data_IF_996100033768
#
_entry.id   IF_996100033768
#
_cell.length_a   1.000
_cell.length_b   1.000
_cell.length_c   1.000
_cell.angle_alpha   90.00
_cell.angle_beta   90.00
_cell.angle_gamma   90.00
#
_symmetry.space_group_name_H-M   'P 1'
#
loop_
_entity.id
_entity.type
_entity.pdbx_description
1 polymer ?
#
# COMPACT_ATOMS: atom_id res chain seq x y z
N UNK A 1 -12.44 -15.97 6.39
CA UNK A 1 -11.79 -14.76 6.32
C UNK A 1 -10.97 -14.97 4.97
N UNK A 2 -10.82 -14.20 4.14
CA UNK A 2 -9.65 -14.62 3.05
C UNK A 2 -8.70 -13.07 3.10
N UNK A 3 -7.36 -13.02 3.26
CA UNK A 3 -6.73 -11.87 2.90
C UNK A 3 -5.47 -12.05 2.47
N UNK A 4 -5.20 -11.22 1.85
CA UNK A 4 -3.75 -10.74 0.64
C UNK A 4 -2.88 -10.38 1.73
N UNK A 5 -1.39 -10.82 1.73
CA UNK A 5 -0.60 -10.43 2.46
C UNK A 5 1.19 -9.87 1.54
N UNK A 6 0.91 -8.57 1.29
CA UNK A 6 2.52 -8.25 0.37
C UNK A 6 3.18 -7.16 0.98
N UNK A 7 4.68 -7.37 0.31
CA UNK A 7 5.28 -6.30 1.26
C UNK A 7 6.33 -5.99 -0.31
N UNK A 8 7.23 -5.35 -0.19
CA UNK A 8 8.55 -4.86 -1.27
C UNK A 8 7.87 -4.72 -2.03
N UNK A 9 6.50 -4.15 -2.24
CA UNK A 9 6.06 -3.72 -3.95
C UNK A 9 7.38 -2.80 -4.99
N UNK A 10 7.52 -1.60 -4.03
CA UNK A 10 8.20 -0.77 -4.26
C UNK A 10 7.76 0.38 -5.57
N UNK A 11 6.50 0.83 -5.78
CA UNK A 11 5.88 1.69 -6.61
C UNK A 11 7.03 2.65 -7.05
N UNK A 12 7.53 3.30 -8.10
CA UNK A 12 7.97 4.12 -8.16
C UNK A 12 9.59 3.85 -8.49
N UNK A 13 9.75 2.35 -8.95
CA UNK A 13 11.30 2.14 -8.52
C UNK A 13 11.30 2.12 -10.28
N UNK A 14 12.74 2.39 -10.90
CA UNK A 14 13.51 2.29 -12.01
C UNK A 14 14.30 1.38 -12.14
N UNK A 15 13.84 0.08 -12.02
CA UNK A 15 14.65 -1.13 -12.41
C UNK A 15 15.42 -0.82 -13.38
N UNK A 16 17.07 -1.60 -13.21
CA UNK A 16 17.80 -1.15 -14.84
C UNK A 16 18.48 -0.03 -15.38
N UNK A 17 18.05 0.91 -14.45
CA UNK A 17 18.08 2.65 -14.66
C UNK A 17 19.07 2.72 -15.91
N UNK A 18 19.00 3.12 -16.69
CA UNK A 18 19.84 3.60 -18.20
C UNK A 18 20.09 2.42 -19.53
N UNK A 19 18.83 1.23 -18.63
CA UNK A 19 18.60 0.42 -19.78
C UNK A 19 17.68 0.89 -20.65
N UNK A 20 17.19 0.23 -21.95
CA UNK A 20 15.81 0.34 -22.99
C UNK A 20 15.07 0.17 -22.42
N UNK A 21 15.19 -0.53 -21.01
CA UNK A 21 13.78 -1.39 -20.81
C UNK A 21 13.74 -1.22 -19.32
N UNK A 22 14.24 0.18 -18.95
CA UNK A 22 14.11 0.67 -17.52
C UNK A 22 12.25 0.89 -17.31
N UNK A 23 11.92 2.23 -18.58
CA UNK A 23 10.59 2.21 -18.19
C UNK A 23 9.14 1.33 -18.26
N UNK A 24 9.91 0.20 -18.83
CA UNK A 24 8.84 -0.97 -19.49
C UNK A 24 8.50 -1.47 -17.77
N UNK A 25 10.15 -1.66 -17.10
CA UNK A 25 9.84 -2.21 -15.75
C UNK A 25 9.46 -1.34 -14.64
N UNK A 26 9.59 -0.35 -14.60
CA UNK A 26 8.95 0.54 -13.77
C UNK A 26 7.58 0.52 -14.07
N UNK A 27 7.01 0.54 -15.49
CA UNK A 27 5.40 0.42 -15.03
C UNK A 27 4.99 -0.67 -15.16
N UNK A 28 5.25 -2.15 -15.61
CA UNK A 28 5.03 -3.41 -14.60
C UNK A 28 5.04 -3.57 -13.28
N UNK A 29 5.49 -2.86 -12.20
CA UNK A 29 5.52 -2.55 -10.67
C UNK A 29 3.96 -1.79 -10.78
N UNK A 30 3.89 -1.13 -11.32
CA UNK A 30 2.65 -0.17 -11.44
C UNK A 30 1.45 -1.55 -11.27
N UNK A 31 1.83 -1.93 -12.66
CA UNK A 31 0.77 -3.28 -13.26
C UNK A 31 0.77 -4.02 -12.96
N UNK A 32 1.54 -4.62 -12.12
CA UNK A 32 1.10 -5.99 -10.76
C UNK A 32 0.78 -5.67 -9.57
N UNK A 33 0.88 -3.92 -9.36
CA UNK A 33 -0.33 -3.86 -7.70
C UNK A 33 -1.15 -3.51 -8.37
N UNK A 34 -1.82 -2.52 -9.25
CA UNK A 34 -2.95 -2.96 -9.67
C UNK A 34 -3.66 -4.22 -9.82
N UNK A 35 -2.83 -5.24 -10.69
CA UNK A 35 -3.16 -6.51 -10.46
C UNK A 35 -3.66 -6.78 -9.26
N UNK A 36 -2.95 -6.74 -8.10
CA UNK A 36 -3.04 -7.10 -6.37
C UNK A 36 -4.55 -6.51 -6.49
N UNK A 37 -4.95 -5.42 -6.31
CA UNK A 37 -6.20 -4.65 -6.30
C UNK A 37 -7.26 -5.10 -6.64
N UNK A 38 -7.00 -5.77 -8.41
CA UNK A 38 -8.31 -6.59 -9.47
C UNK A 38 -8.59 -7.67 -8.75
N UNK A 39 -7.45 -8.37 -8.15
CA UNK A 39 -7.29 -9.61 -7.75
C UNK A 39 -8.38 -9.86 -6.22
N UNK A 40 -7.96 -8.45 -5.14
CA UNK A 40 -8.71 -8.29 -4.10
C UNK A 40 -10.33 -7.98 -4.63
N UNK A 41 -10.95 -7.71 -5.55
CA UNK A 41 -11.80 -7.23 -6.01
C UNK A 41 -12.74 -8.37 -5.93
N UNK A 42 -11.88 -9.44 -7.47
CA UNK A 42 -12.41 -10.82 -7.90
C UNK A 42 -12.23 -11.71 -7.04
N UNK A 43 -11.49 -12.03 -5.93
CA UNK A 43 -11.66 -13.00 -4.50
C UNK A 43 -12.15 -13.02 -3.00
N UNK A 44 -13.57 -11.28 -3.52
CA UNK A 44 -13.76 -10.88 -2.02
C UNK A 44 -13.06 -11.37 -1.01
N UNK A 45 -11.21 -10.40 -1.30
CA UNK A 45 -10.70 -10.39 -0.48
C UNK A 45 -11.20 -9.51 0.44
N UNK A 46 -11.24 -9.98 2.12
CA UNK A 46 -11.26 -8.89 3.22
C UNK A 46 -10.49 -8.44 4.26
N UNK A 47 -8.97 -8.65 3.63
CA UNK A 47 -7.95 -7.98 4.36
C UNK A 47 -7.16 -8.14 3.37
N UNK A 48 -6.70 -6.66 3.21
CA UNK A 48 -5.10 -6.68 2.64
C UNK A 48 -3.86 -6.11 3.40
N UNK A 49 -2.91 -6.49 3.75
CA UNK A 49 -1.92 -6.29 4.48
C UNK A 49 -0.83 -5.99 3.30
N UNK A 50 -0.37 -4.36 3.75
CA UNK A 50 0.73 -4.19 2.98
C UNK A 50 2.39 -3.99 4.15
N UNK A 51 3.24 -5.19 3.84
CA UNK A 51 4.26 -5.20 5.23
C UNK A 51 5.53 -4.37 4.79
N UNK A 52 5.44 -3.30 4.31
CA UNK A 52 6.99 -2.32 3.89
C UNK A 52 7.53 -1.89 2.62
N UNK A 53 7.53 -0.89 2.46
CA UNK A 53 8.18 -0.52 1.12
C UNK A 53 7.20 -1.21 -0.45
N UNK A 54 5.83 -0.51 0.23
CA UNK A 54 5.25 -0.37 -0.30
C UNK A 54 5.73 0.88 -1.71
N UNK A 55 6.44 1.49 -1.31
CA UNK A 55 7.15 2.68 -2.66
C UNK A 55 8.39 2.71 -2.25
N UNK A 56 9.15 2.62 -3.44
CA UNK A 56 10.79 2.74 -3.41
C UNK A 56 11.70 3.88 -2.51
N UNK A 57 10.83 5.02 -2.55
CA UNK A 57 11.16 6.32 -1.78
C UNK A 57 10.23 6.68 -1.06
N UNK A 58 10.61 7.57 0.14
CA UNK A 58 9.38 8.47 0.57
C UNK A 58 7.84 8.76 -0.05
N UNK A 59 6.93 8.33 -0.12
CA UNK A 59 5.66 9.04 -1.13
C UNK A 59 6.05 10.99 -0.99
N UNK A 60 5.23 11.27 -1.89
CA UNK A 60 4.41 12.35 -2.12
C UNK A 60 3.04 12.43 -1.97
N UNK A 61 2.50 13.23 -1.11
CA UNK A 61 1.07 13.91 -1.31
C UNK A 61 -0.09 13.09 -2.45
N UNK A 62 0.69 13.49 -3.74
CA UNK A 62 0.06 12.97 -4.66
C UNK A 62 0.25 11.14 -5.32
N UNK A 63 1.54 11.13 -4.58
CA UNK A 63 1.64 9.28 -4.20
C UNK A 63 0.26 8.90 -3.91
N UNK A 64 0.48 8.77 -2.78
CA UNK A 64 -0.76 8.89 -1.84
C UNK A 64 -2.18 9.04 -1.86
N UNK A 65 -2.23 10.21 -2.89
CA UNK A 65 -3.91 10.48 -3.76
C UNK A 65 -3.46 9.27 -4.81
N UNK A 66 -2.96 8.89 -5.43
CA UNK A 66 -3.04 7.83 -6.45
C UNK A 66 -3.27 6.32 -6.24
N UNK A 67 -2.98 5.74 -4.84
CA UNK A 67 -2.92 4.78 -3.75
C UNK A 67 -4.03 5.06 -3.47
N UNK A 68 -4.70 6.06 -2.63
CA UNK A 68 -6.13 5.92 -2.33
C UNK A 68 -7.41 6.01 -3.25
N UNK A 69 -6.70 6.50 -4.68
CA UNK A 69 -7.80 5.78 -5.67
C UNK A 69 -7.92 5.06 -5.64
N UNK A 70 -7.06 3.90 -6.07
CA UNK A 70 -6.68 2.46 -5.97
C UNK A 70 -7.47 1.67 -5.46
N UNK A 71 -7.25 1.68 -3.92
CA UNK A 71 -7.57 2.14 -2.81
C UNK A 71 -9.06 1.64 -2.77
N UNK A 72 -10.02 2.68 -2.97
CA UNK A 72 -11.20 2.77 -3.22
C UNK A 72 -12.18 1.74 -4.14
N UNK A 73 -11.44 1.21 -4.99
CA UNK A 73 -12.11 0.34 -6.02
C UNK A 73 -12.32 -0.52 -5.23
N UNK A 74 -11.70 -1.10 -4.20
CA UNK A 74 -12.03 -2.56 -3.27
C UNK A 74 -12.46 -1.93 -1.81
N UNK A 75 -13.56 -0.90 -1.73
CA UNK A 75 -14.34 -0.82 -0.48
C UNK A 75 -14.87 -1.72 0.50
N UNK A 76 -14.72 -2.80 -0.19
CA UNK A 76 -14.94 -3.71 1.00
C UNK A 76 -13.62 -4.32 1.75
N UNK A 77 -12.47 -4.05 1.19
CA UNK A 77 -11.59 -4.65 1.92
C UNK A 77 -10.90 -3.80 2.63
N UNK A 78 -10.56 -4.78 4.22
CA UNK A 78 -9.67 -3.51 4.79
C UNK A 78 -8.58 -3.44 4.36
N UNK A 79 -7.91 -2.19 4.49
CA UNK A 79 -6.20 -2.03 4.03
C UNK A 79 -5.10 -1.76 5.28
N UNK A 80 -4.37 -2.64 5.72
CA UNK A 80 -3.28 -2.26 6.26
C UNK A 80 -1.91 -2.01 6.00
N UNK A 81 -1.60 -0.90 6.55
CA UNK A 81 -0.28 -0.22 5.95
C UNK A 81 0.50 -0.18 7.40
N UNK A 82 2.09 -0.58 7.02
CA UNK A 82 3.25 -0.50 7.43
C UNK A 82 4.17 0.02 6.76
N UNK A 83 4.66 1.30 7.45
CA UNK A 83 5.58 1.65 6.32
C UNK A 83 7.36 1.02 6.47
N UNK A 84 8.31 0.89 5.72
CA UNK A 84 9.38 0.57 5.09
C UNK A 84 10.67 0.98 5.69
N UNK A 85 11.61 0.30 5.35
CA UNK A 85 12.83 1.09 5.57
C UNK A 85 13.14 2.30 4.23
N UNK A 86 12.68 2.10 3.29
CA UNK A 86 12.89 2.79 1.85
C UNK A 86 11.52 4.12 2.12
N UNK A 87 10.50 3.57 2.62
CA UNK A 87 8.93 4.33 2.64
C UNK A 87 8.74 5.12 3.85
N UNK A 88 9.78 5.24 4.49
CA UNK A 88 9.50 5.71 5.95
C UNK A 88 8.57 6.62 6.38
N UNK A 89 8.32 6.76 7.81
CA UNK A 89 7.36 7.67 8.12
C UNK A 89 8.08 9.01 8.80
N UNK A 90 8.57 9.84 8.48
CA UNK A 90 9.56 10.98 9.02
C UNK A 90 7.96 12.04 9.24
N UNK A 91 8.12 13.13 10.50
CA UNK A 91 7.76 13.22 11.14
C UNK A 91 7.31 15.20 9.99
N UNK A 92 5.71 15.14 10.27
CA UNK A 92 5.07 15.90 8.96
C UNK A 92 5.01 15.57 7.39
N UNK A 93 5.84 13.88 7.59
CA UNK A 93 5.86 13.22 6.19
C UNK A 93 4.04 13.75 5.25
N UNK A 94 4.34 13.12 3.96
CA UNK A 94 3.21 12.89 3.65
C UNK A 94 2.28 11.75 3.95
N UNK A 95 2.57 10.29 4.82
CA UNK A 95 2.05 9.68 5.33
C UNK A 95 1.10 10.30 6.62
N UNK A 96 1.86 11.30 7.40
CA UNK A 96 1.19 11.85 8.98
C UNK A 96 -0.14 12.74 8.16
N UNK A 97 0.24 13.46 7.24
CA UNK A 97 -0.51 14.26 6.96
C UNK A 97 -1.90 14.07 6.02
N UNK A 98 -1.71 12.99 5.53
CA UNK A 98 -2.79 12.50 4.38
C UNK A 98 -3.52 11.92 5.18
N UNK A 99 -5.07 12.34 5.15
CA UNK A 99 -6.41 11.36 4.95
C UNK A 99 -7.02 10.76 4.42
N UNK A 100 -6.55 9.21 4.27
CA UNK A 100 -7.50 8.12 3.18
C UNK A 100 -8.63 8.24 3.35
N UNK A 101 -9.42 8.86 2.45
CA UNK A 101 -10.62 8.15 1.93
C UNK A 101 -11.49 6.47 1.65
N UNK A 102 -9.90 5.86 1.60
CA UNK A 102 -10.85 4.69 1.58
C UNK A 102 -10.61 3.96 2.74
N UNK A 103 -11.08 2.69 2.85
CA UNK A 103 -10.86 1.71 4.50
C UNK A 103 -9.18 1.74 4.87
N UNK A 104 -8.52 2.30 4.63
CA UNK A 104 -6.99 2.12 5.20
C UNK A 104 -6.83 2.34 6.29
N UNK A 105 -5.84 1.86 6.40
CA UNK A 105 -5.12 2.40 8.13
C UNK A 105 -3.76 2.19 7.71
N UNK A 106 -2.98 3.21 8.32
CA UNK A 106 -1.39 3.33 8.11
C UNK A 106 -1.07 3.32 9.79
N UNK A 107 -0.25 2.13 9.57
CA UNK A 107 0.07 1.69 11.51
C UNK A 107 1.57 2.63 11.99
N UNK A 108 1.58 3.41 13.00
CA UNK A 108 2.42 4.30 13.66
C UNK A 108 3.90 3.70 13.65
N UNK A 109 5.04 4.82 13.33
CA UNK A 109 6.47 4.53 13.08
C UNK A 109 6.97 4.01 14.57
N UNK A 110 6.56 4.45 15.20
CA UNK A 110 7.33 4.62 16.59
C UNK A 110 6.96 3.98 17.74
N UNK A 111 5.95 3.06 18.34
CA UNK A 111 5.36 1.83 18.61
C UNK A 111 4.41 1.01 17.88
N UNK A 112 4.74 -0.32 18.64
CA UNK A 112 3.93 -1.20 18.31
C UNK A 112 2.40 -1.34 18.89
N UNK A 113 1.62 -1.34 17.54
CA UNK A 113 0.07 -0.98 17.96
C UNK A 113 -0.38 -2.46 17.08
N UNK A 114 -2.01 -1.87 17.61
CA UNK A 114 -3.27 -3.25 16.68
C UNK A 114 -4.40 -2.47 16.47
N UNK A 115 -4.81 -2.80 15.81
CA UNK A 115 -6.43 -2.72 15.13
C UNK A 115 -6.99 -3.67 14.78
N UNK A 116 -8.38 -3.52 15.78
CA UNK A 116 -9.25 -4.61 15.81
C UNK A 116 -10.78 -4.35 14.50
N UNK A 117 -10.71 -5.60 14.05
CA UNK A 117 -12.19 -5.52 13.20
C UNK A 117 -12.80 -6.10 13.66
N UNK A 118 -14.08 -5.81 14.27
CA UNK A 118 -15.07 -6.26 14.87
C UNK A 118 -15.62 -6.92 13.37
N UNK A 119 -16.07 -6.95 13.05
CA UNK A 119 -16.76 -7.16 11.66
C UNK A 119 -16.07 -8.13 10.96
N UNK A 120 -14.64 -8.61 10.64
CA UNK A 120 -13.75 -9.90 10.26
C UNK A 120 -13.68 -10.54 11.94
N UNK A 121 -14.02 -10.26 13.14
CA UNK A 121 -13.64 -11.08 14.29
C UNK A 121 -11.90 -10.80 14.62
N UNK A 122 -11.05 -9.93 13.87
CA UNK A 122 -9.43 -9.81 13.46
C UNK A 122 -8.89 -8.92 14.33
N UNK A 123 -7.54 -9.17 15.03
CA UNK A 123 -6.88 -8.05 15.42
C UNK A 123 -5.44 -8.40 14.86
N UNK A 124 -4.95 -7.17 14.03
CA UNK A 124 -3.86 -7.04 13.31
C UNK A 124 -3.00 -6.47 13.86
#
# INVERSE_FOLDING_TARGET
MKFIHIADVNLGAQPDRGRIWSDVRAKEIYSTFHRVIEVCEEQKIELLLIAGNLFYTRPTEQDLKELDFQLRKIPNTKTVIIAGDQDYIDPGSAWETYTFESNTIVMPRDQAASVYFEDLNVCV
#
